data_IF_062109656638
#
_entry.id   IF_062109656638
#
_cell.length_a   1.000
_cell.length_b   1.000
_cell.length_c   1.000
_cell.angle_alpha   90.00
_cell.angle_beta   90.00
_cell.angle_gamma   90.00
#
_symmetry.space_group_name_H-M   'P 1'
#
loop_
_entity.id
_entity.type
_entity.pdbx_description
1 polymer ?
#
# COMPACT_ATOMS: atom_id res chain seq x y z
N UNK A 1 -22.85 9.34 25.74
CA UNK A 1 -23.66 9.46 24.42
C UNK A 1 -22.06 9.22 24.09
N UNK A 2 -21.80 8.00 22.79
CA UNK A 2 -20.53 8.02 22.33
C UNK A 2 -20.26 8.98 21.35
N UNK A 3 -19.04 9.41 21.29
CA UNK A 3 -18.66 10.75 20.29
C UNK A 3 -17.89 9.78 19.56
N UNK A 4 -18.63 9.47 18.35
CA UNK A 4 -17.66 8.59 17.32
C UNK A 4 -17.23 9.83 16.70
N UNK A 5 -15.90 9.70 16.96
CA UNK A 5 -15.06 10.46 15.77
C UNK A 5 -14.59 9.80 14.35
N UNK A 6 -15.44 9.80 13.56
CA UNK A 6 -14.92 9.88 12.05
C UNK A 6 -13.40 9.93 11.83
N UNK A 7 -12.74 8.88 12.43
CA UNK A 7 -11.34 9.21 11.74
C UNK A 7 -11.22 9.15 10.50
N UNK A 8 -10.87 11.10 10.23
CA UNK A 8 -10.75 10.84 8.72
C UNK A 8 -9.74 10.40 7.97
N UNK A 9 -9.67 9.51 7.08
CA UNK A 9 -8.92 9.47 5.88
C UNK A 9 -7.80 9.06 5.75
N UNK A 10 -7.47 7.79 6.01
CA UNK A 10 -6.05 6.74 5.51
C UNK A 10 -6.27 6.63 4.22
N UNK A 11 -5.75 8.10 3.66
CA UNK A 11 -5.26 8.28 2.31
C UNK A 11 -4.07 8.13 1.59
N UNK A 12 -3.59 6.93 1.40
CA UNK A 12 -2.34 7.02 0.37
C UNK A 12 -3.28 7.93 -0.71
N UNK A 13 -1.72 8.70 -1.02
CA UNK A 13 -2.37 10.16 -2.07
C UNK A 13 -1.85 8.91 -3.29
N UNK A 14 -2.29 8.62 -3.80
CA UNK A 14 -2.30 8.23 -4.74
C UNK A 14 -1.83 9.32 -6.55
N UNK A 15 -0.94 8.63 -7.02
CA UNK A 15 -0.52 9.67 -8.20
C UNK A 15 -0.18 9.03 -9.40
N UNK A 16 -0.71 9.92 -10.81
CA UNK A 16 -1.11 9.18 -11.91
C UNK A 16 -0.10 9.67 -12.78
N UNK A 17 1.03 10.35 -12.33
CA UNK A 17 1.83 11.23 -13.72
C UNK A 17 3.12 10.23 -12.82
N UNK A 18 4.05 9.99 -13.94
CA UNK A 18 5.54 10.05 -13.17
C UNK A 18 5.89 11.15 -12.29
N UNK A 19 6.74 10.87 -11.00
CA UNK A 19 7.90 11.85 -10.80
C UNK A 19 8.72 12.61 -11.85
N UNK A 20 8.35 13.58 -11.70
CA UNK A 20 9.65 14.62 -12.64
C UNK A 20 10.47 15.08 -11.58
N UNK A 21 10.52 15.02 -10.38
CA UNK A 21 11.39 15.16 -9.26
C UNK A 21 12.34 13.87 -9.31
N UNK A 22 12.59 12.50 -9.36
CA UNK A 22 13.09 11.45 -9.22
C UNK A 22 13.94 11.32 -10.28
N UNK A 23 15.28 11.76 -10.50
CA UNK A 23 16.76 11.55 -11.09
C UNK A 23 17.05 10.50 -10.40
N UNK A 24 16.43 9.92 -9.19
CA UNK A 24 16.81 8.69 -8.62
C UNK A 24 15.73 7.57 -8.44
N UNK A 25 16.46 6.20 -8.66
CA UNK A 25 15.98 5.09 -8.42
C UNK A 25 14.84 5.02 -6.90
N UNK A 26 14.01 5.15 -7.15
CA UNK A 26 12.76 4.89 -5.64
C UNK A 26 11.90 3.75 -6.14
N UNK A 27 11.80 2.90 -4.93
CA UNK A 27 10.96 2.27 -4.61
C UNK A 27 9.70 2.49 -4.14
N UNK A 28 8.55 2.45 -4.50
CA UNK A 28 7.33 3.22 -4.51
C UNK A 28 6.41 2.16 -3.96
N UNK A 29 5.03 2.06 -3.48
CA UNK A 29 3.80 1.41 -3.77
C UNK A 29 2.78 1.75 -5.05
N UNK A 30 2.53 0.48 -6.00
CA UNK A 30 2.01 0.53 -6.87
C UNK A 30 0.91 -0.17 -6.76
N UNK A 31 -0.18 0.81 -7.69
CA UNK A 31 -1.65 -0.29 -8.32
C UNK A 31 -1.25 -0.58 -9.24
N UNK A 32 -1.47 -1.85 -9.63
CA UNK A 32 -1.10 -2.58 -10.57
C UNK A 32 -2.45 -3.20 -11.42
N UNK A 33 -2.93 -3.18 -12.72
CA UNK A 33 -4.23 -3.40 -13.34
C UNK A 33 -4.21 -4.82 -14.08
N UNK A 34 -4.08 -6.25 -12.93
CA UNK A 34 -3.76 -7.69 -13.94
C UNK A 34 -4.96 -7.49 -14.95
N UNK A 35 -4.70 -9.16 -14.91
CA UNK A 35 -6.42 -9.21 -16.15
C UNK A 35 -7.83 -9.58 -15.51
N UNK A 36 -8.05 -9.09 -16.47
CA UNK A 36 -9.70 -9.08 -15.89
C UNK A 36 -10.28 -7.46 -15.61
N UNK A 37 -9.12 -6.09 -15.28
CA UNK A 37 -9.17 -4.84 -14.79
C UNK A 37 -9.23 -5.39 -13.23
N UNK A 38 -8.88 -6.16 -12.91
CA UNK A 38 -8.77 -6.21 -11.55
C UNK A 38 -7.50 -5.22 -10.89
N UNK A 39 -7.76 -4.80 -9.79
CA UNK A 39 -6.35 -4.03 -9.13
C UNK A 39 -6.15 -4.06 -8.42
N UNK A 40 -4.81 -4.09 -7.57
CA UNK A 40 -4.22 -5.03 -6.31
C UNK A 40 -2.96 -4.21 -6.49
N UNK A 41 -2.30 -3.85 -5.20
CA UNK A 41 -0.98 -3.18 -4.77
C UNK A 41 0.10 -4.20 -4.72
N UNK A 42 0.94 -3.87 -4.91
CA UNK A 42 2.54 -4.05 -5.12
C UNK A 42 3.38 -3.09 -4.94
N UNK A 43 4.78 -3.58 -4.89
CA UNK A 43 5.68 -2.74 -4.92
C UNK A 43 6.59 -2.65 -6.26
N UNK A 44 6.54 -0.98 -6.48
CA UNK A 44 7.28 -0.92 -8.01
C UNK A 44 8.05 0.04 -7.67
N UNK A 45 8.88 0.65 -8.79
CA UNK A 45 9.58 1.70 -9.25
C UNK A 45 8.85 3.42 -9.67
N UNK A 46 9.65 3.86 -9.61
CA UNK A 46 9.98 5.26 -10.76
C UNK A 46 11.41 5.77 -10.45
N UNK A 47 11.66 6.07 -11.52
CA UNK A 47 12.83 6.40 -12.24
C UNK A 47 13.24 7.38 -13.32
N UNK A 48 13.59 8.51 -13.34
CA UNK A 48 13.82 9.38 -14.40
C UNK A 48 12.30 9.84 -15.54
N UNK A 49 11.27 10.07 -14.67
CA UNK A 49 9.91 10.35 -15.32
C UNK A 49 9.45 8.92 -16.07
N UNK A 50 10.03 7.63 -15.55
CA UNK A 50 9.43 6.61 -15.70
C UNK A 50 9.10 6.29 -14.52
N UNK A 51 8.28 4.92 -14.93
CA UNK A 51 8.10 3.67 -14.05
C UNK A 51 7.76 2.58 -14.21
N UNK A 52 7.35 1.87 -12.99
CA UNK A 52 7.05 0.15 -13.62
C UNK A 52 6.01 0.11 -14.60
N UNK A 53 6.44 -0.63 -15.64
CA UNK A 53 5.58 -1.34 -16.50
C UNK A 53 4.17 -2.19 -15.87
N UNK A 54 2.73 -1.71 -15.99
CA UNK A 54 1.88 -2.02 -15.57
C UNK A 54 1.11 -1.01 -14.14
N UNK A 55 2.17 -0.37 -13.77
CA UNK A 55 1.89 0.84 -13.16
C UNK A 55 0.22 1.39 -13.47
N UNK A 56 -0.35 1.62 -12.63
CA UNK A 56 -1.53 2.69 -13.05
C UNK A 56 -1.90 4.06 -12.28
N UNK A 57 -0.94 3.70 -10.90
CA UNK A 57 -0.83 5.29 -10.17
C UNK A 57 0.32 4.00 -9.48
N UNK A 58 0.65 5.31 -8.52
CA UNK A 58 1.70 5.14 -7.59
C UNK A 58 1.70 6.17 -6.47
N UNK A 59 2.45 5.71 -5.03
CA UNK A 59 2.69 6.29 -4.27
C UNK A 59 3.72 6.17 -3.77
N UNK A 60 4.42 7.27 -3.07
CA UNK A 60 5.46 7.05 -1.93
C UNK A 60 5.19 5.94 -0.79
N UNK A 61 6.39 4.48 -0.38
CA UNK A 61 6.62 4.08 0.67
C UNK A 61 5.90 4.76 1.86
N UNK A 62 4.81 4.22 2.58
CA UNK A 62 4.67 4.77 3.74
C UNK A 62 5.91 4.58 4.84
N UNK A 63 5.77 5.76 5.68
CA UNK A 63 6.93 5.61 6.89
C UNK A 63 6.35 4.67 7.68
N UNK A 64 7.45 3.82 8.42
CA UNK A 64 7.45 2.34 9.06
C UNK A 64 6.64 3.50 10.56
N UNK A 65 6.54 2.73 11.03
CA UNK A 65 5.43 3.20 12.25
C UNK A 65 6.60 3.53 13.32
N UNK A 66 7.59 3.28 13.53
CA UNK A 66 8.47 4.05 14.67
C UNK A 66 8.30 5.61 14.26
N UNK A 67 8.01 6.22 12.98
CA UNK A 67 8.37 7.54 12.73
C UNK A 67 6.48 8.30 12.38
N UNK A 68 5.75 7.48 11.77
CA UNK A 68 4.57 7.23 12.56
C UNK A 68 3.75 6.52 12.87
N UNK A 69 2.74 6.30 13.80
CA UNK A 69 2.15 5.43 14.72
C UNK A 69 0.53 5.60 14.47
N UNK A 70 -0.13 6.64 14.09
CA UNK A 70 -1.18 7.08 13.57
C UNK A 70 -2.35 6.22 12.60
N UNK A 71 -0.77 5.70 11.72
CA UNK A 71 -1.68 5.11 10.26
C UNK A 71 -1.42 3.76 10.54
N UNK A 72 -0.95 2.99 11.43
CA UNK A 72 -0.67 1.89 11.93
C UNK A 72 -1.53 1.25 12.95
N UNK A 73 -1.76 0.10 12.70
CA UNK A 73 -2.58 -0.81 13.87
C UNK A 73 -1.64 -1.55 13.91
N UNK A 74 -1.56 -1.87 15.60
CA UNK A 74 -0.95 -2.84 16.05
C UNK A 74 -1.05 -3.88 17.11
N UNK A 75 -1.45 -5.14 17.50
CA UNK A 75 -1.74 -6.03 18.41
C UNK A 75 -0.76 -5.69 19.57
N UNK A 76 0.55 -5.50 19.33
CA UNK A 76 1.18 -4.71 20.30
C UNK A 76 0.10 -3.47 21.75
N UNK A 77 -0.36 -3.01 20.56
CA UNK A 77 -1.05 -1.34 20.92
C UNK A 77 -2.15 -1.44 21.67
N UNK A 78 -2.81 -3.10 21.22
CA UNK A 78 -4.08 -3.58 21.70
C UNK A 78 -5.29 -3.42 20.58
N UNK A 79 -4.67 -2.59 19.60
CA UNK A 79 -5.67 -2.69 18.09
C UNK A 79 -6.02 -4.34 17.55
N UNK A 80 -7.30 -4.29 17.13
CA UNK A 80 -7.90 -5.77 16.86
C UNK A 80 -6.57 -6.10 15.67
N UNK A 81 -6.85 -7.36 14.92
CA UNK A 81 -6.16 -7.78 13.39
C UNK A 81 -7.49 -7.18 12.70
N UNK A 82 -6.76 -7.03 11.28
CA UNK A 82 -7.78 -6.95 10.21
C UNK A 82 -8.99 -7.43 10.47
N UNK A 83 -10.27 -6.69 9.84
CA UNK A 83 -11.23 -7.93 9.78
C UNK A 83 -12.09 -8.90 8.36
N UNK A 84 -11.46 -7.92 6.97
CA UNK A 84 -11.41 -8.72 6.00
C UNK A 84 -10.22 -9.30 5.43
N UNK A 85 -10.35 -10.17 4.48
CA UNK A 85 -9.88 -10.36 3.49
C UNK A 85 -9.53 -9.35 2.36
N UNK A 86 -8.39 -9.62 2.18
CA UNK A 86 -7.19 -8.81 1.04
C UNK A 86 -6.37 -8.66 1.46
N UNK A 87 -5.76 -7.58 0.99
CA UNK A 87 -3.92 -7.47 0.38
C UNK A 87 -3.91 -6.10 1.87
N UNK A 88 -2.67 -5.78 2.55
CA UNK A 88 -2.34 -4.70 3.39
C UNK A 88 -0.82 -4.35 3.63
N UNK A 89 -0.41 -3.51 4.20
CA UNK A 89 0.18 -3.02 4.61
C UNK A 89 1.21 -3.84 5.76
N UNK A 90 2.58 -4.47 5.71
CA UNK A 90 2.80 -4.68 6.74
C UNK A 90 4.21 -4.47 7.93
N UNK A 91 4.54 -4.59 8.58
CA UNK A 91 5.85 -4.16 9.57
C UNK A 91 6.19 -5.34 10.20
N UNK A 92 7.37 -6.68 9.76
CA UNK A 92 7.50 -7.66 10.23
C UNK A 92 9.37 -7.02 11.22
N UNK A 93 9.56 -6.26 11.24
CA UNK A 93 10.60 -5.85 11.87
C UNK A 93 10.83 -4.49 11.60
N UNK A 94 11.32 -3.32 12.83
CA UNK A 94 11.11 -2.69 12.74
C UNK A 94 12.44 -1.75 12.25
N UNK A 95 13.07 -2.28 11.80
CA UNK A 95 14.20 -2.09 11.26
C UNK A 95 14.35 -2.81 9.34
N UNK A 96 13.53 -3.22 9.58
CA UNK A 96 13.02 -3.71 7.38
C UNK A 96 11.94 -2.94 7.16
N UNK A 97 11.80 -3.09 5.76
CA UNK A 97 10.73 -2.32 4.95
C UNK A 97 9.72 -3.14 5.15
N UNK A 98 8.49 -1.90 5.29
CA UNK A 98 7.25 -2.12 4.78
C UNK A 98 7.19 -3.72 3.67
N UNK A 99 6.36 -4.53 4.38
CA UNK A 99 6.19 -6.09 3.08
C UNK A 99 4.28 -5.38 2.75
N UNK A 100 4.26 -6.33 2.10
CA UNK A 100 2.89 -6.38 1.32
C UNK A 100 2.05 -7.96 1.17
N UNK A 101 1.41 -7.94 2.10
CA UNK A 101 0.99 -9.72 2.98
C UNK A 101 -0.71 -9.25 2.47
N UNK A 102 -1.22 -10.74 2.04
CA UNK A 102 -2.66 -11.07 1.98
C UNK A 102 -3.22 -11.87 3.43
N UNK A 103 -4.28 -10.53 3.79
CA UNK A 103 -5.13 -10.86 5.47
C UNK A 103 -5.63 -12.51 5.07
N UNK A 104 -5.84 -13.33 5.67
CA UNK A 104 -7.30 -14.49 5.62
C UNK A 104 -7.80 -14.36 6.77
N UNK A 105 -8.75 -13.91 7.00
CA UNK A 105 -9.62 -13.25 8.25
C UNK A 105 -10.52 -14.73 8.71
N UNK A 106 -10.31 -15.43 7.97
CA UNK A 106 -10.99 -16.79 8.69
C UNK A 106 -10.12 -17.43 9.18
N UNK A 107 -9.10 -17.51 9.05
CA UNK A 107 -8.04 -17.89 9.49
C UNK A 107 -6.92 -17.32 10.60
N UNK A 108 -7.37 -16.14 10.78
CA UNK A 108 -6.97 -14.77 11.49
C UNK A 108 -5.09 -14.82 11.13
N UNK A 109 -4.82 -14.83 9.70
CA UNK A 109 -3.49 -15.04 9.52
C UNK A 109 -2.87 -14.13 8.16
N UNK A 110 -1.90 -13.55 7.98
CA UNK A 110 -1.23 -12.84 6.66
C UNK A 110 -0.42 -14.02 5.90
N UNK A 111 -0.82 -14.17 4.96
CA UNK A 111 -0.47 -15.02 4.25
C UNK A 111 1.01 -14.25 3.59
N UNK A 112 2.34 -15.31 3.03
CA UNK A 112 3.44 -14.45 2.25
C UNK A 112 4.39 -14.19 3.29
N UNK A 113 3.83 -14.26 4.76
CA UNK A 113 5.47 -13.60 5.39
C UNK A 113 6.02 -14.55 6.23
N UNK A 114 5.96 -15.95 5.56
CA UNK A 114 6.59 -16.99 5.97
C UNK A 114 7.25 -17.65 7.53
N UNK A 115 7.62 -17.32 8.41
CA UNK A 115 7.75 -17.78 10.13
C UNK A 115 7.63 -16.45 10.77
N UNK A 116 7.73 -15.18 9.93
CA UNK A 116 7.55 -14.27 10.76
C UNK A 116 6.45 -13.29 11.37
N UNK A 117 6.40 -13.09 12.57
CA UNK A 117 5.38 -12.48 12.96
C UNK A 117 5.33 -11.10 12.73
N UNK A 118 4.11 -10.45 12.30
CA UNK A 118 4.07 -8.78 12.17
C UNK A 118 3.71 -8.50 13.49
N UNK A 119 4.37 -6.95 13.24
CA UNK A 119 4.54 -6.01 14.33
C UNK A 119 3.20 -4.68 14.14
N UNK A 120 3.00 -4.53 13.21
CA UNK A 120 2.03 -3.74 12.66
C UNK A 120 0.97 -4.03 11.60
N UNK A 121 0.35 -3.37 10.51
CA UNK A 121 -0.40 -3.09 9.71
C UNK A 121 -1.52 -2.10 9.20
N UNK A 122 -1.44 -1.71 8.13
CA UNK A 122 -1.98 -0.47 7.51
C UNK A 122 -3.37 -1.19 6.33
N UNK A 123 -4.24 -0.58 6.32
CA UNK A 123 -5.12 -1.30 5.17
C UNK A 123 -4.62 -0.32 4.07
N UNK A 124 -4.56 -0.56 2.47
CA UNK A 124 -4.57 0.09 1.96
C UNK A 124 -5.57 -0.35 0.47
N UNK A 125 -5.81 0.63 0.29
CA UNK A 125 -6.86 0.37 -1.33
C UNK A 125 -5.99 0.94 -2.41
N UNK A 126 -6.39 -0.06 -3.72
CA UNK A 126 -5.44 0.54 -5.26
C UNK A 126 -6.27 1.36 -5.01
N UNK A 127 -5.85 2.52 -6.20
CA UNK A 127 -6.30 3.43 -7.31
C UNK A 127 -7.30 3.19 -8.12
N UNK A 128 -8.67 3.36 -7.51
CA UNK A 128 -9.93 3.24 -8.55
C UNK A 128 -10.10 4.14 -9.47
N UNK A 129 -9.25 5.12 -9.89
CA UNK A 129 -10.06 6.34 -10.87
C UNK A 129 -9.47 5.96 -11.97
N UNK A 130 -9.62 6.89 -13.25
CA UNK A 130 -9.32 6.71 -14.78
C UNK A 130 -7.88 6.51 -14.37
N UNK A 131 -7.65 5.42 -15.49
CA UNK A 131 -5.96 5.02 -16.20
C UNK A 131 -5.99 6.92 -17.29
N UNK A 132 -4.46 7.36 -16.53
CA UNK A 132 -4.69 9.05 -18.07
C UNK A 132 -3.31 7.96 -18.66
N UNK A 133 -2.43 6.51 -18.32
CA UNK A 133 -1.19 6.21 -19.15
C UNK A 133 -1.70 4.95 -19.62
N UNK A 134 -1.92 4.29 -20.34
CA UNK A 134 -2.10 2.78 -21.41
C UNK A 134 -0.37 2.60 -22.21
N UNK A 135 0.34 1.78 -21.49
CA UNK A 135 1.54 1.40 -22.96
C UNK A 135 2.38 2.50 -22.78
N UNK A 136 2.19 3.56 -22.42
CA UNK A 136 3.39 4.66 -22.20
C UNK A 136 2.69 5.97 -22.83
N UNK A 137 1.40 5.66 -23.62
CA UNK A 137 0.10 6.74 -23.78
C UNK A 137 -0.31 7.48 -22.87
N UNK A 138 -0.61 8.76 -23.32
CA UNK A 138 -1.24 9.56 -22.30
C UNK A 138 -3.02 9.14 -23.02
N UNK A 139 -4.01 8.43 -22.20
CA UNK A 139 -5.42 8.50 -22.84
C UNK A 139 -6.08 9.72 -22.21
N UNK A 140 -6.67 10.28 -23.57
CA UNK A 140 -7.22 11.75 -23.23
C UNK A 140 -8.85 11.25 -22.84
#
# INVERSE_FOLDING_TARGET
MKVSRMVSQNRIKWRTEPSKDSYRYTTCLATIEGYGGRRFISRGWTFDGQWMPGMVAWAPMPERIEKDRTIWKSPYFGDDPPEKDGQYLVCIDLSKFVEIAYYDSKKDIFLGLGPAEYLAWMEVKPYTGKIMFRRGERCG
#
